data_IF_734951039971
#
_entry.id   IF_734951039971
#
_cell.length_a   1.000
_cell.length_b   1.000
_cell.length_c   1.000
_cell.angle_alpha   90.00
_cell.angle_beta   90.00
_cell.angle_gamma   90.00
#
_symmetry.space_group_name_H-M   'P 1'
#
loop_
_entity.id
_entity.type
_entity.pdbx_description
1 polymer ?
#
# COMPACT_ATOMS: atom_id res chain seq x y z
N UNK A 1 20.68 -6.47 17.59
CA UNK A 1 19.20 -6.30 16.83
C UNK A 1 17.96 -5.67 17.60
N UNK A 2 17.75 -5.33 18.28
CA UNK A 2 16.65 -4.74 19.16
C UNK A 2 16.57 -2.96 19.85
N UNK A 3 17.85 -2.58 19.19
CA UNK A 3 17.76 -1.03 19.19
C UNK A 3 17.73 -0.48 17.45
N UNK A 4 18.21 -1.36 16.92
CA UNK A 4 17.80 -0.74 15.72
C UNK A 4 16.08 -0.55 15.30
N UNK A 5 15.31 -1.01 15.61
CA UNK A 5 13.83 -1.19 15.81
C UNK A 5 13.49 -0.33 16.71
N UNK A 6 14.07 0.14 17.17
CA UNK A 6 13.73 1.85 18.39
C UNK A 6 14.24 3.11 17.85
N UNK A 7 14.74 3.12 17.10
CA UNK A 7 15.38 4.13 16.13
C UNK A 7 14.47 4.45 15.03
N UNK A 8 13.53 3.10 14.37
CA UNK A 8 12.74 3.15 13.28
C UNK A 8 11.38 3.98 13.34
N UNK A 9 11.06 3.68 15.04
CA UNK A 9 9.57 4.02 15.42
C UNK A 9 9.55 5.51 15.99
N UNK A 10 10.92 5.51 16.83
CA UNK A 10 11.11 6.92 16.87
C UNK A 10 10.69 8.05 16.18
N UNK A 11 11.83 7.77 15.09
CA UNK A 11 11.58 8.52 13.40
C UNK A 11 10.20 8.96 13.19
N UNK A 12 9.34 7.90 13.22
CA UNK A 12 7.43 7.96 12.97
C UNK A 12 6.63 8.58 13.45
N UNK A 13 7.29 8.58 14.98
CA UNK A 13 6.33 9.25 16.50
C UNK A 13 6.24 10.30 15.66
N UNK A 14 5.29 10.52 15.89
CA UNK A 14 4.68 12.31 15.75
C UNK A 14 5.41 13.15 16.82
N UNK A 15 5.98 14.64 16.65
CA UNK A 15 6.59 15.07 17.73
C UNK A 15 5.94 15.49 18.57
N UNK A 16 4.75 14.89 18.94
CA UNK A 16 3.34 15.49 19.88
C UNK A 16 3.75 14.01 20.61
N UNK A 17 4.35 12.71 20.74
CA UNK A 17 3.95 11.46 21.40
C UNK A 17 5.16 11.98 22.37
N UNK A 18 6.31 12.62 22.73
CA UNK A 18 7.15 13.35 23.73
C UNK A 18 6.82 14.12 24.56
N UNK A 19 5.85 15.12 23.89
CA UNK A 19 5.24 16.28 24.47
C UNK A 19 4.51 16.02 25.44
N UNK A 20 4.23 17.07 26.89
CA UNK A 20 3.15 16.59 27.80
C UNK A 20 1.73 17.34 27.16
N UNK A 21 0.71 16.92 27.56
CA UNK A 21 -0.55 17.47 27.33
C UNK A 21 -0.50 18.81 27.35
N UNK A 22 0.23 19.69 27.93
CA UNK A 22 -0.35 20.89 28.09
C UNK A 22 0.14 21.70 26.87
N UNK A 23 1.14 21.16 26.61
CA UNK A 23 2.69 21.59 25.76
C UNK A 23 2.24 21.06 24.06
N UNK A 24 1.03 20.33 23.92
CA UNK A 24 0.44 20.02 22.98
C UNK A 24 -0.80 20.80 22.78
N UNK A 25 -1.74 20.90 23.72
CA UNK A 25 -2.82 21.58 23.84
C UNK A 25 -1.84 23.13 23.76
N UNK A 26 -0.86 23.93 23.66
CA UNK A 26 -0.02 25.01 23.59
C UNK A 26 -0.03 25.10 21.83
N UNK A 27 0.78 24.05 21.80
CA UNK A 27 0.93 24.23 20.48
C UNK A 27 0.14 23.90 19.06
N UNK A 28 -1.30 23.35 19.80
CA UNK A 28 -2.29 23.24 18.43
C UNK A 28 -3.32 24.52 19.11
N UNK A 29 -2.55 25.41 19.83
CA UNK A 29 -3.72 26.18 20.13
C UNK A 29 -5.23 26.09 20.33
N UNK A 30 -5.47 25.06 20.89
CA UNK A 30 -6.59 24.51 21.48
C UNK A 30 -7.13 24.38 23.11
N UNK A 31 -8.62 24.90 23.36
CA UNK A 31 -8.84 24.88 24.35
C UNK A 31 -8.79 23.34 25.13
N UNK A 32 -8.82 22.86 26.04
CA UNK A 32 -8.95 21.28 26.06
C UNK A 32 -10.97 21.54 26.13
N UNK A 33 -11.31 22.36 26.96
CA UNK A 33 -12.42 22.06 27.82
C UNK A 33 -13.15 22.48 26.46
N UNK A 34 -13.08 23.61 26.04
CA UNK A 34 -13.72 24.21 24.77
C UNK A 34 -13.76 23.36 23.41
N UNK A 35 -12.27 23.00 23.07
CA UNK A 35 -12.20 22.33 21.89
C UNK A 35 -11.69 23.58 20.63
N UNK A 36 -12.04 23.01 19.76
CA UNK A 36 -12.53 23.94 18.45
C UNK A 36 -13.66 24.60 17.72
N UNK A 37 -13.75 25.67 17.64
CA UNK A 37 -14.64 26.49 17.28
C UNK A 37 -14.72 25.65 15.60
N UNK A 38 -16.21 25.93 15.44
CA UNK A 38 -16.77 25.66 14.06
C UNK A 38 -15.74 26.40 12.98
N UNK A 39 -15.81 27.51 13.22
CA UNK A 39 -14.92 28.44 12.37
C UNK A 39 -13.36 28.09 11.67
N UNK A 40 -12.59 27.62 13.13
CA UNK A 40 -11.38 27.43 13.34
C UNK A 40 -11.21 25.43 12.60
N UNK A 41 -12.32 24.71 12.37
CA UNK A 41 -12.30 23.93 12.45
C UNK A 41 -12.34 23.89 11.33
N UNK A 42 -13.52 25.08 10.12
CA UNK A 42 -13.08 24.78 8.63
C UNK A 42 -11.78 25.22 8.27
N UNK A 43 -11.33 26.13 8.86
CA UNK A 43 -9.94 26.77 8.45
C UNK A 43 -8.93 25.83 8.53
N UNK A 44 -8.51 24.81 9.04
CA UNK A 44 -8.35 23.42 9.70
C UNK A 44 -8.35 22.31 8.53
N UNK A 45 -9.78 22.53 8.15
CA UNK A 45 -9.97 21.24 7.68
C UNK A 45 -9.23 21.72 5.73
N UNK A 46 -9.27 23.07 5.00
CA UNK A 46 -9.18 23.99 4.15
C UNK A 46 -7.40 23.95 4.09
N UNK A 47 -6.79 24.18 5.20
CA UNK A 47 -5.58 24.06 5.11
C UNK A 47 -4.86 22.73 5.21
N UNK A 48 -5.06 22.20 6.28
CA UNK A 48 -4.46 20.09 6.17
C UNK A 48 -5.19 19.37 5.34
N UNK A 49 -6.46 19.66 4.73
CA UNK A 49 -7.15 18.68 4.24
C UNK A 49 -7.62 17.73 5.15
N UNK A 50 -8.68 16.87 3.84
CA UNK A 50 -9.49 16.08 5.01
C UNK A 50 -8.41 14.48 5.78
N UNK A 51 -8.72 14.06 6.71
CA UNK A 51 -8.09 12.71 7.56
C UNK A 51 -8.52 12.17 6.65
N UNK A 52 -8.01 11.81 5.13
CA UNK A 52 -9.00 10.51 4.87
C UNK A 52 -7.45 10.20 3.93
N UNK A 53 -7.37 9.17 3.76
CA UNK A 53 -6.45 8.12 3.20
C UNK A 53 -6.96 7.86 1.71
N UNK A 54 -6.28 8.79 0.69
CA UNK A 54 -6.64 8.37 -0.71
C UNK A 54 -6.14 6.89 -1.41
N UNK A 55 -7.81 6.57 -1.11
CA UNK A 55 -7.43 4.75 -1.66
C UNK A 55 -7.71 4.98 -3.40
N UNK A 56 -6.20 4.95 -4.04
CA UNK A 56 -6.09 5.01 -5.27
C UNK A 56 -6.70 3.42 -5.41
N UNK A 57 -7.66 3.79 -6.20
CA UNK A 57 -8.16 1.94 -6.71
C UNK A 57 -7.57 1.94 -7.91
N UNK A 58 -6.32 1.14 -7.85
CA UNK A 58 -5.86 0.30 -9.32
C UNK A 58 -6.96 -0.51 -10.16
N UNK A 59 -6.66 -0.20 -11.38
CA UNK A 59 -7.73 -0.56 -11.80
C UNK A 59 -7.56 -2.39 -12.35
N UNK A 60 -8.61 -3.12 -12.34
CA UNK A 60 -7.93 -4.99 -11.97
C UNK A 60 -7.35 -5.12 -13.28
N UNK A 61 -7.43 -4.73 -14.56
CA UNK A 61 -6.56 -4.93 -15.96
C UNK A 61 -4.92 -4.31 -15.31
N UNK A 62 -4.66 -3.38 -14.73
CA UNK A 62 -3.16 -2.54 -14.14
C UNK A 62 -3.09 -3.82 -13.13
N UNK A 63 -3.75 -4.44 -12.45
CA UNK A 63 -3.18 -5.69 -11.28
C UNK A 63 -3.13 -6.66 -11.86
N UNK A 64 -3.66 -7.12 -13.19
CA UNK A 64 -3.55 -8.28 -13.98
C UNK A 64 -2.25 -7.86 -14.73
N UNK A 65 -1.69 -6.99 -15.61
CA UNK A 65 -0.51 -6.85 -16.33
C UNK A 65 0.62 -6.85 -15.27
N UNK A 66 0.72 -6.08 -13.84
CA UNK A 66 1.99 -6.17 -12.90
C UNK A 66 1.88 -7.68 -12.49
N UNK A 67 1.34 -8.91 -12.23
CA UNK A 67 1.47 -10.39 -12.16
C UNK A 67 1.78 -10.79 -13.07
N UNK A 68 2.25 -10.39 -14.05
CA UNK A 68 3.11 -10.92 -15.73
C UNK A 68 4.12 -10.18 -15.47
N UNK A 69 4.75 -9.33 -14.68
CA UNK A 69 5.70 -8.39 -14.98
C UNK A 69 6.62 -8.86 -13.77
N UNK A 70 6.89 -10.09 -13.40
CA UNK A 70 8.34 -11.03 -12.33
C UNK A 70 9.23 -11.94 -12.89
N UNK A 71 10.25 -12.10 -12.19
CA UNK A 71 10.71 -13.37 -12.72
C UNK A 71 10.43 -14.63 -12.65
N UNK A 72 9.25 -14.99 -11.66
CA UNK A 72 8.72 -16.01 -11.71
C UNK A 72 7.69 -16.52 -13.02
N UNK A 73 6.82 -15.30 -13.17
CA UNK A 73 5.86 -15.38 -14.29
C UNK A 73 6.46 -15.34 -15.62
N UNK A 74 7.85 -15.02 -15.97
CA UNK A 74 8.59 -14.72 -17.07
C UNK A 74 9.01 -16.51 -17.48
N UNK A 75 9.57 -16.94 -16.41
CA UNK A 75 10.20 -18.39 -16.39
C UNK A 75 9.33 -19.38 -16.75
N UNK A 76 7.91 -18.87 -16.67
CA UNK A 76 6.27 -20.18 -16.45
C UNK A 76 6.38 -19.87 -18.21
N UNK A 77 6.06 -18.64 -18.65
CA UNK A 77 5.70 -18.08 -19.94
C UNK A 77 6.74 -18.70 -20.74
N UNK A 78 7.69 -18.84 -20.60
CA UNK A 78 8.95 -19.20 -21.27
C UNK A 78 9.48 -20.50 -21.02
N UNK A 79 8.65 -21.55 -20.66
CA UNK A 79 8.37 -22.82 -20.35
C UNK A 79 7.23 -23.41 -21.61
N UNK A 80 5.84 -22.36 -21.59
CA UNK A 80 5.06 -23.09 -21.65
C UNK A 80 5.12 -22.11 -23.58
N UNK A 81 6.18 -21.14 -23.98
CA UNK A 81 6.18 -21.33 -25.10
C UNK A 81 7.12 -22.04 -25.72
N UNK A 82 8.61 -22.94 -25.11
CA UNK A 82 9.25 -23.51 -25.44
C UNK A 82 8.33 -25.02 -25.35
N UNK A 83 7.59 -25.00 -24.86
CA UNK A 83 6.58 -26.71 -24.63
C UNK A 83 5.91 -26.60 -26.13
N UNK A 84 4.92 -25.33 -26.03
CA UNK A 84 4.68 -25.28 -27.81
C UNK A 84 5.34 -25.26 -29.01
N UNK A 85 6.56 -24.47 -28.75
CA UNK A 85 7.45 -25.03 -30.07
C UNK A 85 7.72 -26.24 -30.43
N UNK A 86 8.30 -26.75 -29.45
CA UNK A 86 8.44 -27.89 -28.81
C UNK A 86 7.57 -29.05 -29.63
N UNK A 87 6.13 -29.19 -29.44
CA UNK A 87 5.05 -29.31 -29.95
C UNK A 87 4.71 -30.06 -28.90
N UNK A 88 4.91 -30.11 -27.90
CA UNK A 88 4.47 -30.95 -26.24
C UNK A 88 3.06 -30.29 -26.25
N UNK A 89 2.18 -31.07 -26.91
CA UNK A 89 0.69 -30.21 -26.25
C UNK A 89 0.40 -30.93 -25.07
N UNK A 90 0.73 -32.18 -24.64
CA UNK A 90 0.23 -31.96 -23.40
C UNK A 90 0.93 -30.88 -21.85
N UNK A 91 2.01 -30.81 -21.94
CA UNK A 91 3.06 -29.93 -21.21
C UNK A 91 2.59 -28.47 -21.53
N UNK A 92 2.58 -28.20 -22.55
CA UNK A 92 1.75 -26.83 -22.92
C UNK A 92 0.60 -26.33 -22.32
N UNK A 93 -0.60 -27.17 -22.31
CA UNK A 93 -1.77 -27.57 -21.75
C UNK A 93 -1.52 -27.21 -20.51
N UNK A 94 -1.39 -28.05 -19.99
CA UNK A 94 -1.03 -28.36 -18.57
C UNK A 94 -0.36 -26.95 -17.67
N UNK A 95 0.53 -26.24 -18.33
CA UNK A 95 1.45 -24.63 -18.35
C UNK A 95 0.06 -23.96 -18.60
N UNK A 96 -0.20 -23.72 -19.20
CA UNK A 96 -1.33 -22.88 -19.51
C UNK A 96 -2.51 -22.74 -19.27
N UNK A 97 -3.24 -23.89 -18.77
CA UNK A 97 -4.07 -24.22 -17.22
C UNK A 97 -3.43 -23.66 -16.26
N UNK A 98 -2.45 -23.92 -15.62
CA UNK A 98 -1.80 -23.60 -14.43
C UNK A 98 -1.77 -22.04 -14.43
N UNK A 99 -1.32 -21.31 -15.27
CA UNK A 99 -1.19 -19.67 -15.28
C UNK A 99 -2.53 -19.02 -15.48
N UNK A 100 -3.53 -19.54 -16.35
CA UNK A 100 -5.29 -18.66 -16.18
C UNK A 100 -5.51 -19.18 -14.63
N UNK A 101 -5.41 -20.55 -13.96
CA UNK A 101 -5.69 -20.49 -12.69
C UNK A 101 -4.96 -19.58 -11.57
N UNK A 102 -3.53 -19.30 -11.83
CA UNK A 102 -2.94 -18.21 -11.18
C UNK A 102 -3.67 -17.09 -11.47
N UNK A 103 -3.47 -16.39 -12.71
CA UNK A 103 -3.98 -15.24 -12.84
C UNK A 103 -5.97 -15.08 -12.29
N UNK A 104 -6.32 -15.91 -12.27
CA UNK A 104 -7.63 -15.84 -11.49
C UNK A 104 -8.16 -15.80 -10.20
N UNK A 105 -7.16 -16.41 -9.53
CA UNK A 105 -7.06 -16.29 -8.47
C UNK A 105 -6.64 -14.76 -7.40
N UNK A 106 -5.06 -14.13 -8.18
CA UNK A 106 -4.90 -12.94 -8.38
C UNK A 106 -5.49 -11.70 -8.28
#
# INVERSE_FOLDING_TARGET
MVEEKKDIRSKALSPFAEMSKEEALKNLNVNMNQGLSSTEAKERLEKYGPNTLEVKKDSIFKKLIVFFWGPIPWMIEIAAILSGVLQRWPDFIVIVLMLVINAALG
#
